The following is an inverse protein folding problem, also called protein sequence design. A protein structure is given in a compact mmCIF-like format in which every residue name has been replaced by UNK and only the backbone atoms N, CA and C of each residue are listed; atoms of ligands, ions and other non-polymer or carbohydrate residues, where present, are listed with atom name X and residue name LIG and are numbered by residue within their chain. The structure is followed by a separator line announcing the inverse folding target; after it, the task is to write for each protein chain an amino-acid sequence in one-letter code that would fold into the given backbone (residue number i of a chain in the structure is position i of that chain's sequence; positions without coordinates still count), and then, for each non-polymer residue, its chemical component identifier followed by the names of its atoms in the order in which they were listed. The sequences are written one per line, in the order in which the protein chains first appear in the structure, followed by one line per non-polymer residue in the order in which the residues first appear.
data_IF_159382576095
#
_entry.id   IF_159382576095
#
_cell.length_a   1.000
_cell.length_b   1.000
_cell.length_c   1.000
_cell.angle_alpha   90.00
_cell.angle_beta   90.00
_cell.angle_gamma   90.00
#
_symmetry.space_group_name_H-M   'P 1'
#
loop_
_entity.id
_entity.type
_entity.pdbx_description
1 polymer ?
#
# COMPACT_ATOMS: atom_id res chain seq x y z
N UNK A 1 -14.62 -28.94 -17.16
CA UNK A 1 -13.03 -28.84 -16.46
C UNK A 1 -13.26 -29.00 -15.23
N UNK A 2 -13.27 -29.46 -14.18
CA UNK A 2 -13.28 -29.81 -13.09
C UNK A 2 -12.00 -28.56 -12.58
N UNK A 3 -12.75 -27.44 -11.67
CA UNK A 3 -11.82 -26.72 -10.87
C UNK A 3 -11.29 -27.13 -9.54
N UNK A 4 -10.63 -28.62 -9.58
CA UNK A 4 -10.02 -29.01 -8.38
C UNK A 4 -8.92 -27.83 -7.76
N UNK A 5 -9.72 -27.04 -7.06
CA UNK A 5 -8.76 -26.11 -5.76
C UNK A 5 -7.59 -27.28 -5.79
N UNK A 6 -6.16 -27.08 -5.81
CA UNK A 6 -5.12 -27.19 -5.39
C UNK A 6 -5.11 -27.62 -3.94
N UNK A 7 -5.15 -29.14 -3.95
CA UNK A 7 -4.96 -29.91 -1.80
C UNK A 7 -3.87 -28.67 -1.44
N UNK A 8 -4.46 -27.78 -0.33
CA UNK A 8 -2.89 -27.45 0.05
C UNK A 8 -2.60 -28.30 0.76
N UNK A 9 -0.71 -28.14 0.35
CA UNK A 9 0.34 -29.20 1.35
C UNK A 9 0.58 -28.22 2.87
N UNK A 10 -0.08 -29.21 4.25
CA UNK A 10 0.12 -28.41 5.41
C UNK A 10 1.89 -27.43 5.04
N UNK A 11 2.38 -26.68 5.81
CA UNK A 11 3.67 -25.99 5.43
C UNK A 11 4.78 -26.93 6.55
N UNK A 12 3.95 -27.43 7.68
CA UNK A 12 4.64 -27.87 9.07
C UNK A 12 3.69 -28.96 9.74
N UNK A 13 4.60 -30.20 10.11
CA UNK A 13 3.76 -31.56 10.73
C UNK A 13 3.98 -30.90 11.97
N UNK A 14 2.67 -30.66 12.53
CA UNK A 14 2.38 -30.64 14.26
C UNK A 14 3.44 -31.85 15.12
N UNK A 15 2.56 -32.98 14.75
CA UNK A 15 3.00 -34.26 15.20
C UNK A 15 4.43 -34.33 15.72
N UNK A 16 5.59 -33.86 14.61
CA UNK A 16 6.91 -33.41 15.10
C UNK A 16 7.23 -32.28 15.48
N UNK A 17 6.32 -31.53 16.09
CA UNK A 17 7.24 -30.26 16.11
C UNK A 17 7.70 -30.27 17.62
N UNK A 18 9.15 -29.90 18.06
CA UNK A 18 9.49 -29.93 19.78
C UNK A 18 9.12 -28.78 20.26
N UNK A 19 9.40 -28.20 21.82
CA UNK A 19 9.23 -27.64 22.90
C UNK A 19 10.65 -27.10 22.03
N UNK A 20 10.50 -25.75 21.81
CA UNK A 20 12.01 -24.90 21.83
C UNK A 20 12.67 -24.65 20.50
N UNK A 21 11.33 -25.67 19.55
CA UNK A 21 11.45 -24.89 17.98
C UNK A 21 11.22 -23.40 17.67
N UNK A 22 11.88 -22.96 16.72
CA UNK A 22 11.51 -21.77 16.17
C UNK A 22 10.37 -21.91 15.07
N UNK A 23 9.58 -20.92 15.04
CA UNK A 23 8.52 -20.56 14.09
C UNK A 23 8.81 -19.63 13.61
N UNK A 24 8.70 -19.03 11.75
CA UNK A 24 8.95 -17.72 11.34
C UNK A 24 7.34 -17.79 10.02
N UNK A 25 7.04 -16.72 9.63
CA UNK A 25 5.66 -16.07 8.74
C UNK A 25 5.93 -14.73 8.81
N UNK A 26 5.72 -14.24 7.84
CA UNK A 26 5.41 -12.81 7.68
C UNK A 26 3.88 -13.01 7.28
N UNK A 27 3.04 -12.27 7.71
CA UNK A 27 1.56 -12.31 7.42
C UNK A 27 0.57 -11.02 7.38
N UNK A 28 0.11 -10.54 6.29
CA UNK A 28 -0.55 -9.20 6.64
C UNK A 28 -1.93 -9.42 6.87
N UNK A 29 -2.78 -8.53 7.74
CA UNK A 29 -3.74 -8.69 8.90
C UNK A 29 -4.67 -7.63 8.21
N UNK A 30 -6.34 -8.21 7.74
CA UNK A 30 -7.46 -7.21 7.81
C UNK A 30 -8.38 -7.05 9.10
N UNK A 31 -8.32 -6.06 9.05
CA UNK A 31 -9.33 -5.97 10.23
C UNK A 31 -10.68 -5.88 10.23
N UNK A 32 -11.50 -6.99 10.63
CA UNK A 32 -13.02 -7.45 10.19
C UNK A 32 -14.05 -6.60 10.92
N UNK A 33 -13.98 -6.49 12.56
CA UNK A 33 -14.56 -5.91 13.66
C UNK A 33 -13.71 -5.86 14.64
N UNK A 34 -13.69 -4.52 15.53
CA UNK A 34 -13.01 -4.09 17.01
C UNK A 34 -14.86 -4.32 17.94
N UNK A 35 -13.94 -5.14 18.66
CA UNK A 35 -15.46 -5.84 19.87
C UNK A 35 -14.51 -5.63 21.24
N UNK A 36 -14.67 -4.04 21.66
CA UNK A 36 -14.10 -2.95 22.93
C UNK A 36 -14.55 -3.98 24.21
N UNK A 37 -15.68 -3.87 24.04
CA UNK A 37 -16.47 -4.31 25.47
C UNK A 37 -15.87 -6.18 25.87
N UNK A 38 -15.96 -6.82 24.92
CA UNK A 38 -14.84 -8.17 24.80
C UNK A 38 -13.58 -7.99 24.78
N UNK A 39 -12.25 -6.89 24.66
CA UNK A 39 -11.30 -6.34 24.45
C UNK A 39 -10.45 -7.51 23.48
N UNK A 40 -11.31 -7.54 22.43
CA UNK A 40 -10.80 -8.33 21.22
C UNK A 40 -11.39 -7.63 19.71
N UNK A 41 -10.22 -7.95 18.91
CA UNK A 41 -10.37 -8.06 17.49
C UNK A 41 -9.80 -9.02 16.31
N UNK A 42 -11.34 -8.85 15.62
CA UNK A 42 -11.37 -9.90 15.19
C UNK A 42 -10.20 -9.35 13.84
N UNK A 43 -9.11 -10.87 12.77
CA UNK A 43 -8.79 -10.53 11.86
C UNK A 43 -8.58 -11.01 10.58
N UNK A 44 -8.39 -11.24 9.65
CA UNK A 44 -8.30 -11.85 8.72
C UNK A 44 -6.76 -11.86 7.94
N UNK A 45 -6.33 -13.03 7.58
CA UNK A 45 -5.30 -12.91 6.85
C UNK A 45 -5.40 -13.13 5.13
N UNK A 46 -4.27 -12.71 4.66
CA UNK A 46 -4.78 -13.39 2.64
C UNK A 46 -4.93 -14.38 2.81
N UNK A 47 -4.73 -15.35 3.36
CA UNK A 47 -5.17 -16.58 3.01
C UNK A 47 -7.27 -17.16 3.53
N UNK A 48 -7.51 -15.93 3.72
CA UNK A 48 -8.89 -16.01 4.40
C UNK A 48 -9.24 -16.59 5.75
N UNK A 49 -8.24 -16.87 6.27
CA UNK A 49 -8.21 -17.64 7.71
C UNK A 49 -8.45 -16.30 8.66
N UNK A 50 -9.24 -16.54 9.58
CA UNK A 50 -9.97 -15.15 10.98
C UNK A 50 -9.88 -16.15 12.00
N UNK A 51 -8.95 -15.08 12.75
CA UNK A 51 -8.83 -15.20 14.27
C UNK A 51 -9.36 -14.15 14.98
N UNK A 52 -9.07 -14.34 16.45
CA UNK A 52 -9.23 -13.28 16.94
C UNK A 52 -8.04 -13.07 17.54
N UNK A 53 -7.72 -11.55 18.11
CA UNK A 53 -6.14 -11.15 18.83
C UNK A 53 -7.00 -9.82 20.03
N UNK A 54 -6.31 -10.12 21.08
CA UNK A 54 -6.34 -9.05 21.97
C UNK A 54 -5.57 -7.37 21.78
N UNK A 55 -6.17 -6.51 22.11
CA UNK A 55 -5.48 -5.31 21.48
C UNK A 55 -4.50 -4.89 22.00
N UNK A 56 -3.74 -5.35 23.04
CA UNK A 56 -2.68 -5.75 23.42
C UNK A 56 -1.25 -5.83 22.30
N UNK A 57 -1.59 -7.27 21.95
CA UNK A 57 -0.45 -7.53 20.55
C UNK A 57 -0.89 -6.47 20.17
N UNK A 58 -1.98 -6.09 19.42
CA UNK A 58 -2.14 -5.08 18.07
C UNK A 58 -1.13 -3.84 18.55
N UNK A 59 -1.60 -2.91 19.40
CA UNK A 59 -0.59 -2.14 19.89
C UNK A 59 1.23 -2.27 19.96
N UNK A 60 1.12 -3.27 20.51
CA UNK A 60 2.74 -3.49 20.95
C UNK A 60 3.57 -4.29 19.47
N UNK A 61 3.01 -5.22 18.84
CA UNK A 61 3.79 -5.60 17.76
C UNK A 61 3.11 -5.55 16.27
N UNK A 62 1.86 -4.85 15.89
CA UNK A 62 1.66 -4.46 14.61
C UNK A 62 1.91 -3.09 14.38
N UNK A 63 2.01 -2.87 13.02
CA UNK A 63 1.97 -1.78 12.45
C UNK A 63 0.77 -1.53 11.98
N UNK A 64 0.49 -0.40 11.13
CA UNK A 64 -0.74 0.05 9.93
C UNK A 64 -0.13 1.11 9.30
N UNK A 65 -0.55 1.09 8.07
CA UNK A 65 -0.27 1.66 7.16
C UNK A 65 -1.04 3.08 7.24
N UNK A 66 -1.92 3.37 7.92
CA UNK A 66 -2.87 4.70 8.00
C UNK A 66 -2.52 5.47 9.62
N UNK A 67 -2.38 5.34 10.52
CA UNK A 67 -1.39 5.75 11.45
C UNK A 67 0.00 6.04 11.61
N UNK A 68 0.10 7.01 12.33
CA UNK A 68 1.27 7.86 12.73
C UNK A 68 1.40 8.93 13.73
N UNK A 69 2.40 8.98 14.47
CA UNK A 69 2.58 9.77 15.87
C UNK A 69 3.62 11.01 15.51
N UNK A 70 4.27 10.87 14.42
CA UNK A 70 5.06 11.82 14.30
C UNK A 70 4.94 12.12 12.72
N UNK A 71 5.12 13.37 11.88
CA UNK A 71 5.42 13.93 11.14
C UNK A 71 7.18 14.24 10.65
N UNK A 72 7.33 13.81 9.40
CA UNK A 72 8.64 14.30 8.93
C UNK A 72 8.48 15.25 7.53
N UNK A 73 9.45 16.14 7.57
CA UNK A 73 9.64 16.84 6.00
C UNK A 73 10.77 16.64 5.70
N UNK A 74 10.83 15.53 4.32
CA UNK A 74 12.23 15.19 4.00
C UNK A 74 12.39 14.97 2.37
N UNK A 75 13.54 15.47 2.05
CA UNK A 75 13.53 15.26 0.53
C UNK A 75 12.91 14.04 0.31
N UNK A 76 12.73 13.97 -1.50
CA UNK A 76 12.66 13.25 -2.34
C UNK A 76 13.16 11.93 -2.30
N UNK A 77 14.82 12.54 -1.99
CA UNK A 77 15.72 10.86 -1.90
C UNK A 77 15.45 10.26 -0.79
N UNK A 78 15.21 10.90 0.53
CA UNK A 78 15.07 10.61 1.80
C UNK A 78 13.96 9.19 2.07
N UNK A 79 12.49 10.08 1.00
CA UNK A 79 11.58 9.51 1.11
C UNK A 79 11.55 8.10 0.33
N UNK A 80 12.45 7.78 -0.87
CA UNK A 80 12.65 7.04 -1.51
C UNK A 80 13.73 5.83 -1.12
N UNK A 81 14.28 6.35 -0.12
CA UNK A 81 15.13 5.50 0.73
C UNK A 81 14.84 4.56 1.65
N UNK A 82 13.58 5.42 2.33
CA UNK A 82 12.61 4.83 3.25
C UNK A 82 11.74 4.12 2.71
N UNK A 83 11.30 3.93 1.45
CA UNK A 83 10.59 3.19 0.95
C UNK A 83 11.28 2.09 0.38
N UNK A 84 12.03 2.56 -0.26
CA UNK A 84 13.20 1.37 -0.55
C UNK A 84 14.05 0.13 0.82
N UNK A 85 13.85 0.62 2.20
CA UNK A 85 14.49 -0.04 3.37
C UNK A 85 13.18 -0.41 3.67
N UNK A 86 11.63 -0.40 3.46
CA UNK A 86 10.27 -0.65 4.02
C UNK A 86 10.75 -2.15 4.16
N UNK A 87 11.07 -3.08 3.20
CA UNK A 87 10.95 -4.20 3.18
C UNK A 87 9.63 -5.52 3.74
N UNK A 88 9.11 -5.70 4.38
CA UNK A 88 8.11 -6.54 4.55
C UNK A 88 6.63 -5.71 5.63
N UNK A 89 7.66 -4.53 6.22
CA UNK A 89 6.52 -3.88 6.71
C UNK A 89 5.35 -3.46 6.00
N UNK A 90 4.23 -3.45 6.17
CA UNK A 90 3.42 -2.45 5.81
C UNK A 90 3.69 -1.23 5.80
N UNK A 91 3.08 -0.55 4.45
CA UNK A 91 2.62 1.10 4.38
C UNK A 91 1.76 1.79 3.51
N UNK A 92 1.81 2.80 3.73
CA UNK A 92 0.71 3.61 2.49
C UNK A 92 1.86 4.49 1.82
N UNK A 93 2.00 4.48 0.31
CA UNK A 93 2.57 5.47 -0.11
C UNK A 93 1.54 6.17 -0.80
N UNK A 94 1.79 7.55 -1.10
CA UNK A 94 0.98 8.31 -2.37
C UNK A 94 1.65 8.68 -2.94
N UNK A 95 1.38 8.50 -4.31
CA UNK A 95 1.92 9.18 -5.62
C UNK A 95 1.18 9.69 -6.42
N UNK A 96 1.49 10.10 -7.49
CA UNK A 96 0.76 11.00 -8.67
C UNK A 96 0.97 9.49 -10.13
N UNK A 97 -0.20 9.19 -10.59
CA UNK A 97 -0.29 8.06 -11.51
C UNK A 97 0.30 8.91 -12.81
N UNK A 98 0.72 7.84 -13.42
CA UNK A 98 0.69 8.11 -14.83
C UNK A 98 -0.04 9.05 -15.65
N UNK A 99 -0.32 9.88 -16.14
CA UNK A 99 -1.46 10.52 -16.78
C UNK A 99 -1.86 9.64 -17.98
N UNK A 100 -2.65 9.17 -18.28
CA UNK A 100 -3.27 8.09 -19.75
C UNK A 100 -4.15 9.22 -20.19
N UNK A 101 -4.08 8.80 -21.73
CA UNK A 101 -4.90 9.25 -23.04
C UNK A 101 -6.20 8.97 -22.36
N UNK A 102 -6.69 8.42 -21.69
CA UNK A 102 -8.10 7.93 -21.35
C UNK A 102 -8.83 8.85 -19.55
N UNK A 103 -7.76 9.01 -18.94
CA UNK A 103 -7.54 10.01 -17.92
C UNK A 103 -8.18 11.41 -18.47
N UNK A 104 -6.93 11.51 -19.49
CA UNK A 104 -7.30 13.16 -20.19
C UNK A 104 -8.87 13.53 -20.80
N UNK A 105 -9.14 12.23 -21.68
CA UNK A 105 -10.21 12.37 -22.58
C UNK A 105 -11.60 12.54 -21.11
N UNK A 106 -11.34 11.93 -20.21
CA UNK A 106 -12.68 12.25 -19.12
C UNK A 106 -12.01 13.39 -18.74
N UNK A 107 -11.46 14.25 -18.01
CA UNK A 107 -11.13 15.64 -17.49
C UNK A 107 -11.39 16.10 -18.67
N UNK A 108 -11.29 16.14 -19.75
CA UNK A 108 -11.91 17.12 -21.38
C UNK A 108 -13.29 16.64 -21.39
N UNK A 109 -13.97 15.92 -21.36
CA UNK A 109 -15.46 15.60 -21.43
C UNK A 109 -16.36 16.68 -20.11
N UNK A 110 -15.69 16.95 -19.00
CA UNK A 110 -16.59 17.22 -18.17
C UNK A 110 -16.03 19.18 -17.84
N UNK A 111 -15.15 19.60 -19.11
CA UNK A 111 -14.73 20.71 -19.14
C UNK A 111 -16.31 21.77 -19.26
N UNK A 112 -15.39 22.99 -18.26
CA UNK A 112 -16.35 24.13 -19.05
C UNK A 112 -15.56 24.99 -19.98
N UNK A 113 -17.07 25.57 -20.78
CA UNK A 113 -16.21 25.78 -21.54
C UNK A 113 -15.26 27.53 -21.44
N UNK A 114 -16.04 27.88 -20.38
CA UNK A 114 -14.82 29.27 -20.19
C UNK A 114 -13.45 28.56 -19.35
N UNK A 115 -13.14 27.62 -18.97
CA UNK A 115 -11.82 27.40 -18.84
C UNK A 115 -11.14 27.26 -19.73
N UNK A 116 -11.51 27.04 -21.30
CA UNK A 116 -10.69 27.43 -22.80
C UNK A 116 -10.27 29.01 -23.49
N UNK A 117 -11.93 29.71 -22.62
CA UNK A 117 -11.47 30.93 -23.07
C UNK A 117 -10.27 31.51 -23.22
N UNK A 118 -8.94 32.21 -22.53
CA UNK A 118 -7.57 32.81 -22.42
C UNK A 118 -7.08 32.05 -22.70
N UNK A 119 -5.74 31.95 -23.01
CA UNK A 119 -4.41 31.95 -23.00
C UNK A 119 -4.02 31.35 -21.79
N UNK A 120 -4.04 32.41 -20.64
CA UNK A 120 -3.28 32.27 -19.21
C UNK A 120 -4.60 30.86 -18.66
N UNK A 121 -6.35 30.19 -19.23
CA UNK A 121 -6.68 29.64 -18.57
C UNK A 121 -6.37 28.45 -19.45
N UNK A 122 -6.01 28.43 -20.89
CA UNK A 122 -5.48 27.31 -21.32
C UNK A 122 -4.51 26.44 -20.76
N UNK A 123 -3.29 27.72 -20.36
CA UNK A 123 -2.09 27.09 -19.73
C UNK A 123 -2.14 26.25 -18.28
N UNK A 124 -3.59 26.91 -17.36
CA UNK A 124 -3.89 26.41 -16.45
C UNK A 124 -4.21 25.45 -16.24
N UNK A 125 -5.08 24.55 -17.49
CA UNK A 125 -5.52 23.67 -17.76
C UNK A 125 -4.46 22.49 -18.35
N UNK A 126 -3.77 23.09 -18.78
CA UNK A 126 -2.78 21.95 -19.76
C UNK A 126 -1.77 21.47 -18.87
N UNK A 127 -1.47 22.70 -17.37
CA UNK A 127 -1.03 21.81 -16.35
C UNK A 127 -2.13 21.57 -15.61
N UNK A 128 -2.82 21.18 -15.03
CA UNK A 128 -3.83 20.24 -14.48
C UNK A 128 -3.77 19.13 -15.57
N UNK A 129 -4.26 18.85 -16.73
CA UNK A 129 -4.49 17.86 -17.16
C UNK A 129 -2.94 16.86 -17.25
N UNK A 130 -1.96 17.41 -17.34
CA UNK A 130 -0.47 16.87 -16.83
C UNK A 130 -0.35 16.39 -15.37
N UNK A 131 -0.59 17.20 -14.21
CA UNK A 131 -0.52 16.53 -13.39
C UNK A 131 -1.97 15.51 -12.89
N UNK A 132 -0.88 14.10 -12.75
CA UNK A 132 -1.34 13.13 -12.17
C UNK A 132 -2.54 13.21 -11.51
N UNK A 133 -3.32 11.76 -11.25
CA UNK A 133 -4.29 11.47 -10.26
C UNK A 133 -3.40 11.28 -8.84
N UNK A 134 -3.90 12.08 -7.79
CA UNK A 134 -2.91 11.37 -6.78
C UNK A 134 -3.94 10.16 -6.26
N UNK A 135 -2.58 8.98 -6.10
CA UNK A 135 -3.31 8.08 -5.16
C UNK A 135 -2.27 7.31 -4.37
N UNK A 136 -3.22 6.64 -3.06
CA UNK A 136 -2.57 6.19 -1.68
C UNK A 136 -2.28 4.18 -2.42
N UNK A 137 -1.54 3.71 -2.09
CA UNK A 137 -1.47 2.33 -2.32
C UNK A 137 -1.18 1.87 -0.64
N UNK A 138 -1.60 0.86 -0.22
CA UNK A 138 -1.13 -0.07 0.95
C UNK A 138 -0.86 -1.13 0.67
N UNK A 139 0.42 -1.22 0.71
CA UNK A 139 0.96 -2.42 0.65
C UNK A 139 2.46 -2.90 1.36
N UNK A 140 3.41 -3.38 1.19
CA UNK A 140 4.78 -3.87 1.11
C UNK A 140 5.28 -3.97 -0.23
N UNK A 141 6.88 -3.73 0.39
CA UNK A 141 8.14 -3.68 -0.57
C UNK A 141 8.10 -5.30 -1.15
N UNK A 142 7.96 -5.39 -2.51
CA UNK A 142 8.36 -6.84 -3.29
C UNK A 142 9.79 -6.82 -3.57
N UNK A 143 10.59 -5.84 -4.42
CA UNK A 143 11.79 -5.84 -4.78
C UNK A 143 11.76 -4.07 -5.04
N UNK A 144 13.16 -3.11 -4.61
CA UNK A 144 13.55 -2.17 -5.24
C UNK A 144 14.41 -2.64 -6.49
N UNK A 145 14.11 -1.03 -7.37
CA UNK A 145 14.96 -1.28 -8.72
C UNK A 145 15.50 0.25 -8.78
N UNK A 146 16.54 0.50 -7.83
CA UNK A 146 17.27 1.48 -7.98
C UNK A 146 17.59 2.15 -9.29
N UNK A 147 18.14 1.30 -10.10
CA UNK A 147 18.43 1.85 -10.72
C UNK A 147 17.27 2.29 -12.05
N UNK A 148 15.89 1.94 -11.85
CA UNK A 148 14.92 2.08 -12.63
C UNK A 148 14.24 3.49 -12.05
N UNK A 149 14.41 4.12 -11.10
CA UNK A 149 13.96 4.86 -10.32
C UNK A 149 12.19 4.68 -9.84
N UNK A 150 12.49 3.32 -9.34
CA UNK A 150 10.48 2.69 -9.48
C UNK A 150 10.82 1.61 -8.38
N UNK A 151 10.00 1.31 -7.43
CA UNK A 151 9.77 0.11 -6.75
C UNK A 151 8.85 -1.15 -7.14
N UNK A 152 8.91 -1.94 -7.49
CA UNK A 152 7.43 -2.91 -7.00
C UNK A 152 7.27 -3.00 -5.72
N UNK A 153 5.88 -2.87 -5.96
CA UNK A 153 4.96 -3.21 -4.55
C UNK A 153 3.95 -3.99 -4.54
N UNK A 154 3.19 -4.61 -3.27
CA UNK A 154 2.43 -5.68 -3.31
C UNK A 154 1.34 -4.77 -2.96
N UNK A 155 0.09 -4.78 -4.00
CA UNK A 155 -0.79 -3.82 -3.17
C UNK A 155 -1.67 -4.91 -2.10
N UNK A 156 -2.03 -4.87 -1.11
CA UNK A 156 -3.02 -5.41 -0.28
C UNK A 156 -4.39 -5.61 -0.23
N UNK A 157 -5.21 -4.55 -1.18
CA UNK A 157 -6.37 -4.18 -1.24
C UNK A 157 -6.70 -4.88 -2.18
N UNK A 158 -5.61 -5.43 -3.19
CA UNK A 158 -6.01 -6.15 -3.83
C UNK A 158 -5.96 -8.13 -3.52
N UNK A 159 -6.94 -8.31 -3.67
CA UNK A 159 -6.60 -9.81 -3.63
C UNK A 159 -5.30 -11.01 -3.51
N UNK A 160 -4.73 -11.09 -2.85
CA UNK A 160 -3.54 -12.29 -3.15
C UNK A 160 -4.21 -13.51 -4.42
N UNK A 161 -3.25 -13.68 -5.50
CA UNK A 161 -2.95 -14.30 -6.77
C UNK A 161 -3.78 -13.45 -8.22
N UNK A 162 -4.26 -11.86 -7.73
CA UNK A 162 -4.95 -11.60 -8.48
C UNK A 162 -4.46 -10.10 -8.99
N UNK A 163 -2.63 -10.33 -9.79
CA UNK A 163 -2.26 -9.13 -10.72
C UNK A 163 -2.16 -8.09 -9.37
N UNK A 164 -1.73 -8.09 -8.33
CA UNK A 164 -1.72 -7.23 -7.10
C UNK A 164 -0.44 -6.28 -7.16
N UNK A 165 0.43 -6.59 -8.04
CA UNK A 165 1.88 -6.25 -8.11
C UNK A 165 1.61 -5.21 -8.89
N UNK A 166 2.37 -3.58 -8.45
CA UNK A 166 2.22 -2.49 -8.38
C UNK A 166 3.62 -1.53 -8.50
N UNK A 167 3.81 -0.50 -9.93
CA UNK A 167 4.62 -0.26 -9.99
C UNK A 167 4.79 1.42 -9.56
N UNK A 168 5.30 1.95 -8.02
CA UNK A 168 5.61 3.11 -7.58
C UNK A 168 6.65 3.76 -8.01
N UNK A 169 6.29 5.42 -8.78
CA UNK A 169 7.67 5.84 -9.47
C UNK A 169 8.19 7.15 -9.05
N UNK A 170 9.51 6.70 -8.51
CA UNK A 170 10.06 7.70 -7.24
C UNK A 170 9.64 9.17 -7.10
N UNK A 171 9.87 9.22 -8.69
CA UNK A 171 9.91 10.79 -8.76
C UNK A 171 8.46 11.45 -8.19
N UNK A 172 7.22 10.55 -8.28
CA UNK A 172 6.08 11.08 -8.13
C UNK A 172 5.37 10.88 -7.18
N UNK A 173 6.29 10.51 -5.95
CA UNK A 173 5.50 10.03 -3.87
C UNK A 173 5.64 11.28 -3.87
N UNK A 174 4.50 11.55 -2.98
CA UNK A 174 4.55 12.82 -2.34
C UNK A 174 4.51 12.36 -0.25
N UNK A 175 4.21 11.41 -0.33
CA UNK A 175 4.01 10.61 1.28
C UNK A 175 4.34 9.24 1.27
N UNK A 176 4.67 9.04 2.27
CA UNK A 176 4.61 7.64 3.10
C UNK A 176 4.20 7.57 4.70
N UNK A 177 3.89 6.50 4.64
CA UNK A 177 3.57 6.26 6.07
C UNK A 177 4.53 4.98 6.19
N UNK A 178 5.27 5.26 7.20
CA UNK A 178 5.86 3.67 7.63
C UNK A 178 6.49 4.07 8.70
N UNK A 179 6.11 2.81 9.77
CA UNK A 179 6.26 2.50 10.99
C UNK A 179 6.37 3.88 11.99
N UNK A 180 5.15 3.89 12.29
CA UNK A 180 4.01 4.82 12.85
C UNK A 180 4.80 6.71 12.45
N UNK A 181 5.56 6.75 11.18
CA UNK A 181 5.64 8.26 10.89
C UNK A 181 5.14 8.59 9.44
N UNK A 182 4.74 9.78 9.26
CA UNK A 182 4.44 10.11 8.12
C UNK A 182 5.64 10.68 7.45
N UNK A 183 6.31 10.48 6.27
CA UNK A 183 6.76 11.24 5.47
C UNK A 183 6.47 11.60 4.88
N UNK A 184 6.68 13.15 4.22
CA UNK A 184 6.12 13.93 3.67
C UNK A 184 7.63 14.49 2.42
N UNK A 185 7.14 15.04 1.04
CA UNK A 185 8.28 15.31 0.57
C UNK A 185 8.04 17.02 0.63
N UNK A 186 8.98 17.56 0.74
CA UNK A 186 9.34 18.93 0.98
C UNK A 186 9.59 19.52 -0.53
#
# INVERSE_FOLDING_TARGET
MSDETPKRIPRCDLSKLQVGERLSRIQYYEVLEINLEDNVVKLQNEHGFKFTVTPNIIEAEMYTATQYAVEEKVSRTELVEKLESAGETVFAVTFLKQVTDKGIAAKLKDLDPDAVRTDKSRRALARELLKGEERTLVGYLLTAEPKLGRSMVIDLEVPSGKHNIRMVDHRTIQSLVLKNVLYTCT
#
